data_IF_239875335611
#
_entry.id   IF_239875335611
#
_cell.length_a   1.000
_cell.length_b   1.000
_cell.length_c   1.000
_cell.angle_alpha   90.00
_cell.angle_beta   90.00
_cell.angle_gamma   90.00
#
_symmetry.space_group_name_H-M   'P 1'
#
loop_
_entity.id
_entity.type
_entity.pdbx_description
1 polymer ?
#
# COMPACT_ATOMS: atom_id res chain seq x y z
N UNK A 1 -36.74 84.65 -7.79
CA UNK A 1 -35.20 84.13 -8.38
C UNK A 1 -34.50 83.62 -6.86
N UNK A 2 -34.47 82.28 -6.99
CA UNK A 2 -33.74 81.29 -6.36
C UNK A 2 -33.50 79.85 -6.99
N UNK A 3 -33.04 79.92 -7.98
CA UNK A 3 -32.69 78.20 -8.46
C UNK A 3 -31.79 77.85 -8.75
N UNK A 4 -30.86 77.05 -8.12
CA UNK A 4 -30.00 75.93 -9.08
C UNK A 4 -28.56 75.88 -8.62
N UNK A 5 -27.96 75.44 -7.40
CA UNK A 5 -26.68 75.28 -6.98
C UNK A 5 -26.93 74.40 -5.93
N UNK A 6 -27.55 72.84 -6.19
CA UNK A 6 -27.26 71.68 -5.27
C UNK A 6 -27.52 70.64 -6.04
N UNK A 7 -27.08 70.31 -7.04
CA UNK A 7 -26.99 69.11 -8.01
C UNK A 7 -25.42 68.64 -8.47
N UNK A 8 -24.10 69.55 -8.43
CA UNK A 8 -22.88 69.18 -8.67
C UNK A 8 -22.00 68.33 -7.54
N UNK A 9 -22.22 68.54 -6.03
CA UNK A 9 -21.52 67.91 -4.90
C UNK A 9 -21.91 66.91 -4.85
N UNK A 10 -23.23 65.92 -4.96
CA UNK A 10 -23.80 65.04 -5.12
C UNK A 10 -23.25 64.48 -5.90
N UNK A 11 -23.47 64.20 -6.85
CA UNK A 11 -22.96 63.44 -8.25
C UNK A 11 -21.56 63.17 -7.98
N UNK A 12 -20.82 64.07 -7.74
CA UNK A 12 -19.18 64.06 -7.42
C UNK A 12 -18.94 63.13 -6.07
N UNK A 13 -19.72 63.24 -5.07
CA UNK A 13 -19.71 62.44 -3.63
C UNK A 13 -20.03 60.87 -4.36
N UNK A 14 -21.25 60.65 -5.10
CA UNK A 14 -21.63 59.46 -5.29
C UNK A 14 -20.75 58.72 -6.31
N UNK A 15 -19.86 59.68 -7.02
CA UNK A 15 -18.97 58.82 -8.14
C UNK A 15 -17.60 58.39 -7.41
N UNK A 16 -16.91 59.47 -6.12
CA UNK A 16 -15.92 58.74 -5.26
C UNK A 16 -16.60 57.57 -4.91
N UNK A 17 -17.29 57.30 -4.17
CA UNK A 17 -17.94 56.14 -3.37
C UNK A 17 -18.24 55.09 -4.51
N UNK A 18 -18.41 55.37 -5.19
CA UNK A 18 -18.75 54.10 -6.40
C UNK A 18 -17.19 53.63 -6.80
N UNK A 19 -15.89 54.72 -6.70
CA UNK A 19 -14.85 54.65 -7.67
C UNK A 19 -14.18 53.58 -6.19
N UNK A 20 -14.37 53.93 -4.93
CA UNK A 20 -13.80 53.18 -3.73
C UNK A 20 -14.80 51.93 -3.68
N UNK A 21 -15.64 51.90 -3.82
CA UNK A 21 -16.10 50.06 -3.69
C UNK A 21 -15.59 49.55 -4.82
N UNK A 22 -15.70 50.37 -5.78
CA UNK A 22 -15.12 49.57 -7.16
C UNK A 22 -13.41 48.95 -6.70
N UNK A 23 -12.97 50.04 -6.38
CA UNK A 23 -11.33 49.89 -5.81
C UNK A 23 -11.28 48.31 -4.82
N UNK A 24 -11.98 48.84 -3.76
CA UNK A 24 -12.12 47.60 -2.87
C UNK A 24 -12.82 46.29 -3.30
N UNK A 25 -13.63 46.15 -3.97
CA UNK A 25 -13.86 45.19 -4.39
C UNK A 25 -12.67 44.22 -5.68
N UNK A 26 -12.36 44.98 -6.42
CA UNK A 26 -10.89 44.86 -7.36
C UNK A 26 -9.79 44.29 -6.22
N UNK A 27 -9.40 45.12 -5.59
CA UNK A 27 -8.32 44.47 -4.17
C UNK A 27 -8.86 43.57 -3.37
N UNK A 28 -10.01 43.32 -3.18
CA UNK A 28 -10.80 41.64 -2.72
C UNK A 28 -10.76 40.54 -3.85
N UNK A 29 -10.92 40.96 -4.78
CA UNK A 29 -10.64 39.65 -5.94
C UNK A 29 -9.43 39.28 -6.31
N UNK A 30 -8.37 40.18 -6.39
CA UNK A 30 -6.90 39.75 -6.36
C UNK A 30 -6.39 39.47 -5.26
N UNK A 31 -6.86 39.65 -3.79
CA UNK A 31 -6.36 38.80 -2.53
C UNK A 31 -7.00 37.43 -2.94
N UNK A 32 -7.75 37.41 -3.67
CA UNK A 32 -9.05 35.74 -3.29
C UNK A 32 -8.31 35.22 -4.20
N UNK A 33 -8.22 35.78 -5.38
CA UNK A 33 -7.08 34.82 -6.77
C UNK A 33 -5.78 34.81 -5.92
N UNK A 34 -5.10 35.55 -5.33
CA UNK A 34 -3.86 35.23 -4.91
C UNK A 34 -3.81 34.32 -3.43
N UNK A 35 -4.82 34.24 -2.80
CA UNK A 35 -4.92 33.06 -2.11
C UNK A 35 -5.21 31.68 -2.87
N UNK A 36 -6.36 32.18 -3.95
CA UNK A 36 -6.68 31.03 -4.60
C UNK A 36 -5.51 30.17 -5.28
N UNK A 37 -4.28 31.07 -5.68
CA UNK A 37 -2.91 30.90 -6.52
C UNK A 37 -2.27 29.97 -5.37
N UNK A 38 -1.91 30.51 -4.01
CA UNK A 38 -1.13 30.01 -3.30
C UNK A 38 -1.45 28.62 -2.41
N UNK A 39 -2.58 28.25 -2.87
CA UNK A 39 -3.21 27.06 -2.02
C UNK A 39 -2.04 25.33 -2.42
N UNK A 40 -1.92 25.55 -1.55
CA UNK A 40 -0.63 24.09 -1.88
C UNK A 40 -1.47 23.03 -2.17
N UNK A 41 -2.84 22.56 -1.53
CA UNK A 41 -3.63 21.98 -2.00
C UNK A 41 -4.17 21.72 -3.40
N UNK A 42 -3.92 22.77 -4.08
CA UNK A 42 -4.63 22.76 -5.33
C UNK A 42 -4.04 21.34 -6.40
N UNK A 43 -3.14 21.24 -6.41
CA UNK A 43 -2.26 19.95 -6.88
C UNK A 43 -3.39 18.70 -6.58
N UNK A 44 -3.18 18.85 -5.49
CA UNK A 44 -3.31 17.52 -4.66
C UNK A 44 -5.12 17.11 -5.02
N UNK A 45 -5.72 18.26 -4.65
CA UNK A 45 -7.48 18.50 -4.89
C UNK A 45 -7.61 17.63 -6.66
N UNK A 46 -6.82 18.71 -7.79
CA UNK A 46 -6.66 18.13 -8.73
C UNK A 46 -6.59 16.33 -9.18
N UNK A 47 -5.45 16.47 -8.59
CA UNK A 47 -5.19 14.72 -8.46
C UNK A 47 -6.43 13.89 -8.10
N UNK A 48 -6.87 14.25 -6.86
CA UNK A 48 -8.04 13.81 -5.96
C UNK A 48 -9.33 13.60 -7.16
N UNK A 49 -9.56 14.64 -7.59
CA UNK A 49 -10.61 14.72 -8.53
C UNK A 49 -10.56 13.84 -9.84
N UNK A 50 -9.23 13.40 -10.96
CA UNK A 50 -9.00 12.60 -11.53
C UNK A 50 -8.97 11.42 -11.05
N UNK A 51 -8.67 10.87 -10.10
CA UNK A 51 -8.29 9.71 -9.19
C UNK A 51 -9.70 9.22 -9.19
N UNK A 52 -10.70 10.32 -8.36
CA UNK A 52 -12.34 10.29 -8.31
C UNK A 52 -13.29 9.73 -9.53
N UNK A 53 -13.18 10.48 -10.39
CA UNK A 53 -13.30 10.09 -11.71
C UNK A 53 -13.37 9.14 -12.16
N UNK A 54 -11.78 8.56 -12.42
CA UNK A 54 -11.47 7.49 -12.52
C UNK A 54 -12.28 5.87 -11.81
N UNK A 55 -12.03 6.48 -10.77
CA UNK A 55 -12.90 5.06 -9.40
C UNK A 55 -14.28 5.44 -10.30
N UNK A 56 -15.06 6.40 -10.11
CA UNK A 56 -16.44 6.54 -10.59
C UNK A 56 -16.57 5.31 -11.52
N UNK A 57 -15.81 6.11 -12.90
CA UNK A 57 -16.05 5.37 -13.95
C UNK A 57 -15.75 3.72 -14.03
N UNK A 58 -14.43 2.94 -13.10
CA UNK A 58 -14.49 2.22 -13.20
C UNK A 58 -15.60 1.17 -12.52
N UNK A 59 -16.53 1.68 -10.87
CA UNK A 59 -17.00 1.04 -10.34
C UNK A 59 -18.80 1.40 -11.02
N UNK A 60 -18.77 2.43 -12.04
CA UNK A 60 -20.03 2.71 -12.41
C UNK A 60 -20.72 3.60 -11.47
N UNK A 61 -20.81 3.65 -10.39
CA UNK A 61 -21.05 4.59 -9.62
C UNK A 61 -20.62 6.22 -9.51
N UNK A 62 -21.60 7.06 -9.13
CA UNK A 62 -21.58 9.01 -9.14
C UNK A 62 -19.86 8.61 -8.61
N UNK A 63 -19.91 9.85 -8.63
CA UNK A 63 -18.96 10.74 -8.37
C UNK A 63 -19.32 11.03 -7.16
N UNK A 64 -18.14 10.14 -6.20
CA UNK A 64 -18.04 10.20 -4.52
C UNK A 64 -17.87 11.92 -3.86
N UNK A 65 -18.85 12.05 -3.09
CA UNK A 65 -18.53 13.51 -2.43
C UNK A 65 -17.67 13.12 -1.78
N UNK A 66 -16.34 14.19 -1.31
CA UNK A 66 -15.47 13.98 0.01
C UNK A 66 -14.95 15.25 0.10
N UNK A 67 -14.34 15.66 1.07
CA UNK A 67 -13.93 16.56 1.99
C UNK A 67 -12.51 16.81 1.48
N UNK A 68 -11.78 17.74 1.81
CA UNK A 68 -10.53 18.44 1.42
C UNK A 68 -9.59 17.25 2.16
N UNK A 69 -9.78 16.19 3.40
CA UNK A 69 -9.00 15.98 4.56
C UNK A 69 -8.82 14.35 3.38
N UNK A 70 -10.26 13.87 2.74
CA UNK A 70 -10.59 12.62 1.72
C UNK A 70 -9.62 12.66 0.52
N UNK A 71 -9.63 14.48 -0.16
CA UNK A 71 -8.76 14.55 -1.04
C UNK A 71 -7.52 14.01 -1.08
N UNK A 72 -7.23 14.15 0.33
CA UNK A 72 -5.94 14.36 0.32
C UNK A 72 -5.28 12.36 0.26
N UNK A 73 -6.19 11.90 0.98
CA UNK A 73 -5.99 10.41 1.21
C UNK A 73 -6.07 9.68 0.05
N UNK A 74 -7.14 10.12 -0.99
CA UNK A 74 -7.49 10.17 -2.03
C UNK A 74 -6.46 9.96 -3.59
N UNK A 75 -5.20 10.56 -2.94
CA UNK A 75 -4.62 10.32 -4.18
C UNK A 75 -3.69 8.93 -3.92
N UNK A 76 -3.38 8.40 -2.74
CA UNK A 76 -2.88 6.88 -2.41
C UNK A 76 -4.09 6.30 -2.53
N UNK A 77 -4.99 6.21 -3.11
CA UNK A 77 -6.19 5.23 -3.54
C UNK A 77 -5.71 4.47 -4.72
N UNK A 78 -5.49 2.89 -4.91
CA UNK A 78 -5.46 1.97 -6.17
C UNK A 78 -6.02 1.48 -6.38
N UNK A 79 -6.82 1.45 -7.77
CA UNK A 79 -7.78 1.03 -8.16
C UNK A 79 -7.07 -0.65 -8.07
N UNK A 80 -7.97 -1.68 -8.31
CA UNK A 80 -7.86 -2.87 -7.99
C UNK A 80 -7.42 -3.54 -9.73
N UNK A 81 -7.59 -2.67 -10.62
CA UNK A 81 -7.60 -3.18 -12.15
C UNK A 81 -6.35 -2.77 -12.33
N UNK A 82 -5.82 -1.63 -11.37
CA UNK A 82 -4.44 -1.42 -11.66
C UNK A 82 -3.48 -1.91 -10.95
N UNK A 83 -3.76 -2.58 -10.22
CA UNK A 83 -2.84 -3.47 -9.69
C UNK A 83 -2.27 -4.55 -10.27
N UNK A 84 -0.94 -4.41 -11.33
CA UNK A 84 -0.59 -5.75 -12.46
C UNK A 84 -0.07 -6.71 -11.31
N UNK A 85 -0.12 -6.95 -9.78
CA UNK A 85 0.41 -8.31 -9.10
C UNK A 85 -0.66 -8.87 -9.05
N UNK A 86 -1.18 -10.37 -9.45
CA UNK A 86 -2.15 -11.24 -8.51
C UNK A 86 -1.22 -12.36 -8.01
N UNK A 87 -2.44 -13.16 -7.07
CA UNK A 87 -1.59 -14.43 -6.77
C UNK A 87 -0.37 -15.04 -7.35
N UNK A 88 -0.93 -15.36 -8.82
CA UNK A 88 -0.16 -15.75 -10.07
C UNK A 88 1.49 -15.64 -10.21
N UNK A 89 1.16 -14.28 -9.70
CA UNK A 89 2.54 -13.22 -9.79
C UNK A 89 3.65 -13.54 -8.60
N UNK A 90 3.19 -14.38 -7.96
CA UNK A 90 3.63 -14.19 -6.72
C UNK A 90 4.05 -16.32 -6.62
N UNK A 91 5.39 -15.93 -6.28
CA UNK A 91 6.29 -17.87 -6.51
C UNK A 91 5.74 -18.18 -4.85
N UNK A 92 5.52 -19.30 -4.59
CA UNK A 92 5.27 -20.31 -3.25
C UNK A 92 4.30 -19.48 -2.53
N UNK A 93 4.02 -19.93 -1.58
CA UNK A 93 3.08 -19.43 -0.68
C UNK A 93 1.86 -20.05 -0.08
N UNK A 94 1.46 -21.48 -1.09
CA UNK A 94 0.48 -21.61 -1.68
C UNK A 94 -0.25 -21.64 -0.84
N UNK A 95 -0.23 -22.35 0.68
CA UNK A 95 -0.83 -22.42 1.89
C UNK A 95 -1.33 -21.08 2.31
N UNK A 96 -0.44 -19.87 2.42
CA UNK A 96 -0.84 -18.87 3.09
C UNK A 96 -1.25 -18.05 1.96
N UNK A 97 -2.17 -18.27 0.48
CA UNK A 97 -3.06 -18.13 -0.42
C UNK A 97 -3.86 -18.03 -0.39
N UNK A 98 -4.25 -19.82 0.05
CA UNK A 98 -5.15 -20.37 -0.35
C UNK A 98 -6.07 -20.25 1.11
N UNK A 99 -5.54 -19.66 2.74
CA UNK A 99 -5.81 -19.42 4.02
C UNK A 99 -6.29 -17.81 3.57
N UNK A 100 -5.65 -16.80 2.75
CA UNK A 100 -5.62 -15.42 2.92
C UNK A 100 -6.97 -15.13 1.89
N UNK A 101 -6.99 -15.93 0.64
CA UNK A 101 -8.18 -16.62 -0.29
C UNK A 101 -9.78 -16.45 0.76
N UNK A 102 -9.61 -17.69 1.46
CA UNK A 102 -10.97 -18.03 2.40
C UNK A 102 -11.09 -17.33 3.07
N UNK A 103 -10.40 -16.58 3.95
CA UNK A 103 -10.39 -15.75 5.23
C UNK A 103 -10.78 -14.14 4.65
N UNK A 104 -10.15 -13.76 3.36
CA UNK A 104 -9.98 -12.24 3.38
C UNK A 104 -11.26 -12.03 2.17
N UNK A 105 -10.35 -12.88 0.70
CA UNK A 105 -10.95 -12.54 -0.46
C UNK A 105 -12.23 -13.14 -0.61
N UNK A 106 -12.62 -14.02 -0.23
CA UNK A 106 -13.84 -14.25 -0.29
C UNK A 106 -15.01 -13.90 -0.23
N UNK A 107 -14.68 -13.53 1.73
CA UNK A 107 -16.09 -12.77 2.35
C UNK A 107 -16.62 -11.62 1.47
N UNK A 108 -15.35 -10.64 1.12
CA UNK A 108 -15.18 -9.26 0.67
C UNK A 108 -15.96 -9.33 -1.38
N UNK A 109 -15.70 -10.66 -1.85
CA UNK A 109 -16.45 -10.98 -3.13
C UNK A 109 -17.81 -11.69 -3.23
N UNK A 110 -18.08 -12.45 -2.12
CA UNK A 110 -18.87 -13.52 -2.05
C UNK A 110 -19.78 -12.82 -0.37
N UNK A 111 -20.19 -11.64 -0.28
CA UNK A 111 -20.46 -11.40 1.02
C UNK A 111 -21.71 -12.11 1.75
N UNK A 112 -22.41 -12.73 0.34
CA UNK A 112 -24.18 -13.39 0.46
C UNK A 112 -23.61 -14.80 1.44
N UNK A 113 -22.43 -15.33 1.00
CA UNK A 113 -22.14 -16.49 1.68
C UNK A 113 -22.06 -16.61 2.75
N UNK A 114 -21.69 -15.88 3.54
CA UNK A 114 -21.49 -15.22 5.40
C UNK A 114 -22.12 -14.47 5.49
N UNK A 115 -23.49 -14.21 5.47
CA UNK A 115 -24.46 -13.34 5.90
C UNK A 115 -25.31 -14.30 7.06
N UNK A 116 -25.22 -15.45 7.44
CA UNK A 116 -25.94 -16.48 8.10
C UNK A 116 -25.26 -16.49 9.15
N UNK A 117 -25.57 -16.63 10.14
CA UNK A 117 -25.04 -16.99 11.51
C UNK A 117 -23.80 -15.89 12.07
N UNK A 118 -23.51 -15.88 13.28
CA UNK A 118 -22.15 -14.90 14.09
C UNK A 118 -21.13 -15.42 13.92
N UNK A 119 -20.87 -16.72 13.56
CA UNK A 119 -19.62 -17.18 13.96
C UNK A 119 -18.64 -17.31 12.13
N UNK A 120 -19.13 -16.89 11.37
CA UNK A 120 -18.77 -16.34 9.90
C UNK A 120 -18.50 -15.00 9.55
N UNK A 121 -17.27 -14.30 9.22
CA UNK A 121 -17.91 -13.02 8.78
C UNK A 121 -16.84 -12.23 8.41
N UNK A 122 -16.57 -11.32 7.51
CA UNK A 122 -15.34 -10.49 6.89
C UNK A 122 -14.24 -10.54 8.25
N UNK A 123 -13.22 -10.79 7.85
CA UNK A 123 -12.26 -10.34 8.56
C UNK A 123 -11.88 -8.65 8.69
N UNK A 124 -11.72 -8.31 10.06
CA UNK A 124 -11.33 -6.66 9.87
C UNK A 124 -10.40 -6.06 10.09
N UNK A 125 -9.13 -7.48 10.31
CA UNK A 125 -7.79 -6.72 10.29
C UNK A 125 -7.01 -8.35 9.99
N UNK A 126 -6.05 -7.75 9.51
CA UNK A 126 -4.93 -9.27 8.97
C UNK A 126 -3.54 -8.78 9.24
N UNK A 127 -2.45 -9.07 9.72
CA UNK A 127 -1.34 -8.89 10.17
C UNK A 127 -0.39 -9.54 8.84
N UNK A 128 0.03 -9.39 8.34
CA UNK A 128 1.48 -10.18 7.10
C UNK A 128 3.01 -9.44 8.28
N UNK A 129 3.57 -10.17 8.47
CA UNK A 129 4.57 -10.40 9.35
C UNK A 129 5.72 -11.37 9.11
N UNK A 130 7.09 -10.85 8.91
CA UNK A 130 8.36 -11.60 8.19
C UNK A 130 9.35 -10.93 8.15
N UNK A 131 10.50 -11.10 7.93
CA UNK A 131 11.66 -10.72 7.29
C UNK A 131 11.47 -9.95 6.25
N UNK A 132 12.32 -8.82 5.79
CA UNK A 132 12.16 -7.78 4.48
C UNK A 132 12.50 -8.39 3.72
N UNK A 133 11.66 -8.19 2.76
CA UNK A 133 12.31 -8.72 0.94
C UNK A 133 11.51 -9.82 0.96
N UNK A 134 10.57 -10.56 1.25
CA UNK A 134 10.04 -12.10 1.35
C UNK A 134 8.24 -11.42 0.68
N UNK A 135 8.20 -10.43 -0.03
CA UNK A 135 6.84 -10.21 -0.56
C UNK A 135 5.67 -9.43 -0.04
N UNK A 136 5.47 -8.83 1.16
CA UNK A 136 4.74 -8.72 2.32
C UNK A 136 3.64 -7.58 1.55
N UNK A 137 4.27 -6.28 0.89
CA UNK A 137 3.65 -5.53 0.26
C UNK A 137 3.26 -5.85 -1.28
N UNK A 138 3.78 -6.94 -1.84
CA UNK A 138 3.41 -7.84 -2.96
C UNK A 138 2.35 -8.63 -3.17
N UNK A 139 1.96 -9.32 -2.03
CA UNK A 139 1.09 -10.30 -1.20
C UNK A 139 -0.41 -9.16 -0.87
N UNK A 140 -0.04 -7.93 -0.19
CA UNK A 140 -1.29 -6.89 -0.06
C UNK A 140 -1.71 -6.76 -1.16
N UNK A 141 -0.75 -6.23 -2.27
CA UNK A 141 -1.67 -5.92 -3.11
C UNK A 141 -2.36 -6.46 -4.50
N UNK A 142 -1.70 -8.33 -4.40
CA UNK A 142 -2.63 -9.19 -4.82
C UNK A 142 -3.80 -9.50 -4.30
N UNK A 143 -4.18 -9.51 -3.25
CA UNK A 143 -5.40 -10.00 -2.25
C UNK A 143 -6.15 -8.33 -2.98
N UNK A 144 -5.86 -7.33 -2.84
CA UNK A 144 -7.16 -6.57 -3.65
C UNK A 144 -7.18 -6.43 -4.24
N UNK A 145 -6.51 -6.60 -5.68
CA UNK A 145 -6.42 -7.81 -6.81
C UNK A 145 -7.32 -8.18 -7.02
N UNK A 146 -7.19 -9.40 -6.12
CA UNK A 146 -8.03 -10.47 -6.20
C UNK A 146 -9.56 -10.15 -6.11
N UNK A 147 -10.16 -9.54 -4.51
CA UNK A 147 -10.96 -9.49 -3.60
C UNK A 147 -11.78 -8.17 -4.80
N UNK A 148 -10.74 -7.85 -5.78
CA UNK A 148 -11.46 -6.29 -6.50
C UNK A 148 -11.95 -5.38 -5.69
N UNK A 149 -11.49 -5.59 -4.22
CA UNK A 149 -11.57 -4.09 -3.37
C UNK A 149 -10.52 -3.54 -3.71
N UNK A 150 -10.72 -1.57 -3.43
CA UNK A 150 -9.97 -0.84 -3.56
C UNK A 150 -8.93 -0.26 -2.35
N UNK A 151 -8.10 -0.69 -2.77
CA UNK A 151 -6.57 -0.19 -2.41
C UNK A 151 -6.13 1.17 -1.82
N UNK A 152 -6.21 0.71 -0.17
CA UNK A 152 -6.12 2.46 0.25
C UNK A 152 -4.59 2.69 0.78
N UNK A 153 -3.47 2.58 0.40
CA UNK A 153 -2.10 2.38 0.93
C UNK A 153 -1.60 3.88 1.75
N UNK A 154 -1.88 3.49 2.83
CA UNK A 154 -1.62 4.54 4.09
C UNK A 154 -0.59 4.94 4.51
N UNK A 155 0.06 5.78 3.85
CA UNK A 155 1.43 6.53 4.23
C UNK A 155 1.49 7.06 5.67
N UNK A 156 2.51 6.40 6.31
CA UNK A 156 2.61 7.23 7.82
C UNK A 156 3.03 8.90 7.49
N UNK A 157 4.15 8.98 6.60
CA UNK A 157 4.82 9.88 6.28
C UNK A 157 3.82 10.95 5.64
N UNK A 158 2.48 10.96 5.43
CA UNK A 158 1.90 11.42 4.68
C UNK A 158 0.47 12.32 5.46
N UNK A 159 0.66 11.24 6.74
CA UNK A 159 0.17 11.59 7.94
C UNK A 159 0.58 13.01 8.54
N UNK A 160 1.64 12.62 8.85
CA UNK A 160 2.59 13.09 9.77
C UNK A 160 2.84 14.59 9.08
N UNK A 161 3.41 14.65 7.94
CA UNK A 161 3.96 16.04 7.25
C UNK A 161 3.57 17.07 7.00
N UNK A 162 2.32 16.75 6.56
CA UNK A 162 1.64 18.23 6.24
C UNK A 162 1.02 19.02 6.61
N UNK A 163 0.40 18.26 8.14
CA UNK A 163 -0.90 19.15 9.09
C UNK A 163 0.00 18.65 10.44
N UNK A 164 0.57 19.58 10.89
CA UNK A 164 0.55 19.52 11.99
C UNK A 164 -0.29 20.55 13.20
N UNK A 165 -1.67 19.39 13.93
CA UNK A 165 -2.92 19.87 14.04
C UNK A 165 -3.42 19.19 13.30
N UNK A 166 -4.09 18.38 11.94
CA UNK A 166 -4.98 18.33 11.36
C UNK A 166 -5.00 16.47 11.57
N UNK A 167 -3.73 16.16 11.75
CA UNK A 167 -3.52 14.37 11.77
C UNK A 167 -4.62 13.55 12.61
N UNK A 168 -5.59 13.70 13.08
CA UNK A 168 -6.74 12.90 13.48
C UNK A 168 -7.43 13.47 12.31
N UNK A 169 -8.31 14.40 11.71
CA UNK A 169 -8.93 14.75 10.65
C UNK A 169 -8.43 13.62 9.18
N UNK A 170 -6.98 13.29 9.49
CA UNK A 170 -6.56 12.89 8.21
C UNK A 170 -6.89 11.74 8.53
N UNK A 171 -6.78 11.05 9.94
CA UNK A 171 -7.11 9.12 10.34
C UNK A 171 -8.27 9.57 9.81
N UNK A 172 -9.49 10.13 10.04
CA UNK A 172 -10.77 10.47 10.11
C UNK A 172 -11.09 9.99 8.56
N UNK A 173 -10.41 11.10 7.62
CA UNK A 173 -10.83 11.11 6.31
C UNK A 173 -10.15 9.30 5.95
N UNK A 174 -9.37 8.88 6.23
CA UNK A 174 -9.10 7.38 5.40
C UNK A 174 -9.95 6.78 5.83
N UNK A 175 -10.36 6.03 7.28
CA UNK A 175 -12.01 5.24 7.49
C UNK A 175 -13.05 5.73 6.55
N UNK A 176 -13.43 7.29 6.88
CA UNK A 176 -14.84 7.55 6.23
C UNK A 176 -14.46 7.46 4.32
N UNK A 177 -13.39 7.85 3.87
CA UNK A 177 -13.35 7.38 2.41
C UNK A 177 -13.22 5.98 2.35
N UNK A 178 -12.93 5.02 3.27
CA UNK A 178 -12.88 3.55 2.82
C UNK A 178 -14.26 2.71 2.69
N UNK A 179 -14.74 3.67 3.95
CA UNK A 179 -16.52 3.42 4.02
C UNK A 179 -17.57 3.84 2.88
N UNK A 180 -16.83 4.66 2.12
CA UNK A 180 -17.47 5.31 0.73
C UNK A 180 -16.95 4.67 -0.35
N UNK A 181 -15.81 4.30 -0.62
CA UNK A 181 -15.37 3.51 -1.45
C UNK A 181 -15.45 1.37 -1.08
N UNK A 182 -16.23 1.01 -0.68
CA UNK A 182 -16.51 -0.52 -0.16
C UNK A 182 -16.68 -1.12 -1.22
N UNK A 183 -16.71 -2.21 -1.91
CA UNK A 183 -15.29 -2.88 -0.79
C UNK A 183 -13.73 -2.53 -0.76
N UNK A 184 -13.08 -2.37 0.17
CA UNK A 184 -11.93 -1.71 0.36
C UNK A 184 -10.93 -2.39 1.67
N UNK A 185 -9.83 -2.39 1.16
CA UNK A 185 -8.70 -2.44 2.10
C UNK A 185 -7.71 -1.29 2.26
N UNK A 186 -7.49 -0.89 3.59
CA UNK A 186 -7.00 -0.05 4.67
C UNK A 186 -5.32 -0.88 4.76
N UNK A 187 -4.57 -0.08 3.56
CA UNK A 187 -3.45 -0.75 4.21
C UNK A 187 -2.19 -0.20 4.57
N UNK A 188 -1.58 -0.97 6.00
CA UNK A 188 -0.45 -0.16 6.10
C UNK A 188 0.60 -1.38 6.32
N UNK A 189 2.21 -0.48 5.56
CA UNK A 189 3.33 -0.70 5.52
C UNK A 189 3.64 -0.74 6.96
N UNK A 190 4.84 -1.00 7.17
CA UNK A 190 5.79 -1.04 8.58
C UNK A 190 5.02 -0.79 9.33
N UNK A 191 3.88 -1.03 9.90
CA UNK A 191 3.03 -0.40 10.89
C UNK A 191 3.11 -0.31 12.71
N UNK A 192 4.83 -1.30 12.25
CA UNK A 192 5.42 -1.00 13.71
C UNK A 192 5.74 0.26 14.06
N UNK A 193 6.35 0.91 13.40
CA UNK A 193 7.10 2.34 12.94
C UNK A 193 5.26 3.80 13.34
N UNK A 194 4.22 3.17 13.10
CA UNK A 194 2.81 4.03 13.47
C UNK A 194 2.33 3.62 14.89
N UNK A 195 2.06 2.33 14.68
CA UNK A 195 1.02 1.69 16.05
C UNK A 195 2.45 0.60 17.04
N UNK A 196 3.51 1.13 16.71
CA UNK A 196 4.28 -0.01 17.75
C UNK A 196 4.02 0.77 19.03
N UNK A 197 4.85 0.07 20.40
CA UNK A 197 4.74 0.31 21.55
C UNK A 197 5.02 1.47 21.91
N UNK A 198 4.31 2.13 22.97
CA UNK A 198 4.46 3.36 23.45
C UNK A 198 6.02 3.41 24.18
N UNK A 199 6.56 4.50 23.63
CA UNK A 199 7.77 5.30 23.87
C UNK A 199 7.68 6.17 24.65
N UNK A 200 8.31 6.80 25.90
CA UNK A 200 8.58 7.90 26.38
C UNK A 200 8.75 8.73 25.53
N UNK A 201 9.48 8.81 24.79
CA UNK A 201 9.86 9.75 23.56
C UNK A 201 9.11 10.31 22.57
N UNK A 202 7.47 9.64 22.76
CA UNK A 202 6.54 9.72 21.67
C UNK A 202 6.10 11.19 21.65
N UNK A 203 5.76 11.40 20.40
CA UNK A 203 5.90 13.15 20.71
C UNK A 203 3.80 12.80 20.59
N UNK A 204 3.32 13.98 21.45
CA UNK A 204 1.90 13.96 21.89
C UNK A 204 1.14 13.99 20.51
N UNK A 205 1.70 14.13 19.60
CA UNK A 205 0.38 14.37 18.61
C UNK A 205 0.53 13.51 17.50
N UNK A 206 1.41 12.34 17.92
CA UNK A 206 1.67 10.58 16.96
C UNK A 206 0.77 9.53 18.39
N UNK A 207 0.64 9.76 19.60
CA UNK A 207 -0.02 9.69 20.74
C UNK A 207 -1.52 9.55 20.23
N UNK A 208 -1.73 10.98 19.82
CA UNK A 208 -3.28 11.35 20.22
C UNK A 208 -3.81 10.84 18.24
N UNK A 209 -2.95 10.82 16.84
CA UNK A 209 -3.28 9.75 15.80
C UNK A 209 -3.78 8.73 16.81
N UNK A 210 -2.61 7.88 17.10
CA UNK A 210 -2.35 6.41 17.53
C UNK A 210 -3.91 6.04 18.52
N UNK A 211 -4.43 7.34 19.13
CA UNK A 211 -5.50 7.03 19.70
C UNK A 211 -6.66 6.83 19.05
N UNK A 212 -6.71 7.95 18.03
CA UNK A 212 -7.86 8.63 16.93
C UNK A 212 -8.23 7.34 16.25
N UNK A 213 -6.84 6.79 15.80
CA UNK A 213 -6.97 5.28 14.71
C UNK A 213 -7.59 4.64 15.56
N UNK A 214 -6.92 4.20 16.73
CA UNK A 214 -8.11 2.76 17.66
C UNK A 214 -9.23 3.02 17.82
N UNK A 215 -9.48 4.20 17.70
CA UNK A 215 -11.21 4.89 18.06
C UNK A 215 -11.92 4.67 17.11
N UNK A 216 -11.67 4.81 15.78
CA UNK A 216 -12.01 5.02 14.86
C UNK A 216 -12.38 3.11 14.19
N UNK A 217 -10.84 3.06 14.13
CA UNK A 217 -10.97 1.21 14.23
C UNK A 217 -12.10 0.22 14.92
N UNK A 218 -12.48 0.43 16.26
CA UNK A 218 -12.79 -0.37 16.78
C UNK A 218 -14.43 0.28 16.71
N UNK A 219 -15.03 1.70 15.87
CA UNK A 219 -15.85 2.17 15.68
C UNK A 219 -17.07 1.24 14.16
N UNK A 220 -15.77 1.37 13.29
CA UNK A 220 -15.69 0.49 12.00
C UNK A 220 -16.03 -1.10 12.55
N UNK A 221 -15.41 -1.95 13.10
CA UNK A 221 -15.51 -3.61 13.77
C UNK A 221 -16.88 -3.39 13.89
N UNK A 222 -17.50 -2.90 14.65
CA UNK A 222 -18.92 -2.72 15.13
C UNK A 222 -19.51 -3.42 13.66
N UNK A 223 -19.37 -2.24 12.69
CA UNK A 223 -20.66 -2.71 11.32
C UNK A 223 -20.52 -3.67 10.93
N UNK A 224 -21.02 -4.66 11.30
CA UNK A 224 -20.89 -6.01 10.30
C UNK A 224 -21.15 -5.90 9.16
N UNK A 225 -21.67 -5.00 8.05
CA UNK A 225 -22.05 -4.88 6.86
C UNK A 225 -21.08 -4.00 6.56
N UNK A 226 -20.16 -3.64 7.15
CA UNK A 226 -19.18 -2.74 6.42
C UNK A 226 -17.88 -3.70 5.76
N UNK A 227 -18.14 -3.59 4.10
CA UNK A 227 -17.02 -4.07 3.59
C UNK A 227 -15.38 -3.44 3.54
N UNK A 228 -14.76 -3.60 4.60
CA UNK A 228 -13.76 -2.36 4.35
C UNK A 228 -12.66 -3.48 5.33
N UNK A 229 -11.98 -3.61 5.04
CA UNK A 229 -10.53 -4.39 6.54
C UNK A 229 -9.29 -3.84 6.75
N UNK A 230 -8.62 -4.24 7.56
CA UNK A 230 -7.56 -3.20 7.67
C UNK A 230 -6.29 -4.29 7.36
N UNK A 231 -5.11 -4.43 6.34
CA UNK A 231 -4.20 -4.58 6.25
C UNK A 231 -2.88 -4.62 6.84
N UNK A 232 -2.41 -4.62 7.33
CA UNK A 232 -0.97 -4.38 8.03
C UNK A 232 -0.14 -5.22 7.64
N UNK A 233 1.28 -4.46 7.51
CA UNK A 233 2.62 -5.51 7.09
C UNK A 233 3.40 -4.70 8.18
N UNK A 234 3.89 -5.67 9.08
CA UNK A 234 5.61 -5.54 9.68
C UNK A 234 6.72 -6.50 9.55
N UNK A 235 7.98 -5.64 9.53
CA UNK A 235 9.32 -6.93 9.93
C UNK A 235 9.18 -6.98 11.20
N UNK A 236 9.10 -6.23 11.63
CA UNK A 236 8.73 -6.26 13.50
C UNK A 236 7.79 -6.22 14.54
N UNK A 237 6.96 -7.59 14.32
CA UNK A 237 6.03 -8.10 14.96
C UNK A 237 6.03 -8.12 16.29
N UNK A 238 7.51 -8.14 17.19
CA UNK A 238 7.03 -8.00 18.44
C UNK A 238 7.65 -6.29 18.76
N UNK A 239 6.93 -5.38 18.10
CA UNK A 239 7.45 -4.19 18.85
C UNK A 239 6.01 -3.29 18.49
N UNK A 240 4.89 -3.97 18.35
CA UNK A 240 3.42 -3.80 18.01
C UNK A 240 3.11 -4.07 19.51
N UNK A 241 2.34 -2.93 19.86
CA UNK A 241 1.17 -2.84 20.89
C UNK A 241 0.51 -4.08 20.99
N UNK A 242 0.26 -4.40 22.41
CA UNK A 242 -1.32 -5.81 21.99
C UNK A 242 -2.11 -5.47 22.12
N UNK A 243 -2.90 -4.05 22.18
CA UNK A 243 -4.09 -3.68 21.36
C UNK A 243 -4.14 -3.72 20.10
N UNK A 244 -3.24 -3.22 19.20
CA UNK A 244 -3.31 -3.45 17.89
C UNK A 244 -3.39 -5.33 17.41
N UNK A 245 -2.58 -6.13 18.15
CA UNK A 245 -2.47 -7.30 18.00
C UNK A 245 -3.72 -7.61 17.85
N UNK A 246 -4.82 -7.81 18.83
CA UNK A 246 -6.16 -7.75 19.14
C UNK A 246 -6.92 -7.82 18.15
N UNK A 247 -6.48 -6.61 17.31
CA UNK A 247 -7.62 -6.13 16.27
C UNK A 247 -7.07 -6.60 14.94
N UNK A 248 -5.92 -7.32 14.79
CA UNK A 248 -5.40 -7.99 13.85
C UNK A 248 -5.64 -9.64 14.07
N UNK A 249 -6.62 -10.28 14.50
CA UNK A 249 -6.54 -11.61 14.92
C UNK A 249 -6.25 -12.45 13.81
N UNK A 250 -6.30 -12.55 12.44
CA UNK A 250 -5.39 -13.42 11.53
C UNK A 250 -4.10 -12.55 11.35
N UNK A 251 -3.06 -13.39 11.69
CA UNK A 251 -1.73 -13.17 11.54
C UNK A 251 -0.80 -14.13 10.56
N UNK A 252 -0.19 -13.88 9.32
CA UNK A 252 0.59 -14.60 8.45
C UNK A 252 1.97 -14.06 8.58
N UNK A 253 2.55 -15.47 8.76
CA UNK A 253 4.02 -15.35 8.89
C UNK A 253 4.63 -15.56 7.08
N UNK A 254 4.98 -14.49 7.09
CA UNK A 254 5.47 -14.51 5.31
C UNK A 254 7.14 -14.89 5.54
N UNK A 255 7.88 -16.07 5.56
CA UNK A 255 8.86 -16.29 5.75
C UNK A 255 9.96 -16.37 4.74
N UNK A 256 11.12 -16.81 4.87
CA UNK A 256 12.22 -17.36 4.09
C UNK A 256 12.03 -18.03 3.07
N UNK A 257 11.98 -17.92 1.90
CA UNK A 257 11.05 -19.06 1.01
C UNK A 257 12.47 -20.31 0.79
N UNK A 258 11.68 -21.48 0.91
CA UNK A 258 12.34 -22.42 0.81
C UNK A 258 13.07 -22.93 -0.22
N UNK A 259 13.50 -23.92 -0.86
CA UNK A 259 14.32 -24.40 -1.82
C UNK A 259 13.61 -24.15 -2.97
N UNK A 260 12.06 -24.95 -3.07
CA UNK A 260 11.16 -25.60 -4.06
C UNK A 260 10.55 -23.54 -4.00
N UNK A 261 10.10 -22.92 -2.98
CA UNK A 261 9.77 -21.51 -3.13
C UNK A 261 10.80 -20.68 -4.14
N UNK A 262 11.63 -20.35 -3.40
CA UNK A 262 12.85 -20.65 -4.49
C UNK A 262 12.75 -20.49 -6.07
N UNK A 263 12.58 -21.51 -6.19
CA UNK A 263 12.49 -22.21 -7.79
C UNK A 263 11.23 -21.21 -8.46
N UNK A 264 10.04 -21.73 -7.34
CA UNK A 264 9.16 -20.91 -8.12
C UNK A 264 9.21 -19.33 -8.63
N UNK A 265 10.05 -18.69 -7.17
CA UNK A 265 9.84 -17.25 -7.33
C UNK A 265 10.43 -16.83 -8.76
N UNK A 266 12.40 -17.70 -9.10
CA UNK A 266 12.63 -17.46 -10.06
C UNK A 266 11.97 -17.87 -11.47
N UNK A 267 11.24 -18.91 -11.51
CA UNK A 267 10.98 -19.17 -12.47
C UNK A 267 9.22 -18.23 -12.81
N UNK A 268 8.49 -17.39 -11.98
CA UNK A 268 7.87 -16.28 -12.08
C UNK A 268 8.43 -14.52 -12.26
N UNK A 269 9.55 -14.79 -11.66
CA UNK A 269 10.36 -13.63 -12.34
C UNK A 269 10.96 -13.12 -13.73
N UNK A 270 11.49 -14.49 -13.90
CA UNK A 270 11.74 -14.85 -15.57
C UNK A 270 10.59 -15.24 -16.36
N UNK A 271 9.27 -15.14 -16.02
CA UNK A 271 8.52 -15.48 -16.88
C UNK A 271 8.23 -14.24 -17.90
N UNK A 272 8.21 -14.55 -19.02
CA UNK A 272 8.31 -13.46 -20.02
C UNK A 272 9.41 -12.68 -20.37
N UNK A 273 10.72 -12.72 -20.20
CA UNK A 273 12.03 -12.62 -20.33
C UNK A 273 12.20 -14.01 -21.17
N UNK A 274 13.55 -12.98 -22.05
CA UNK A 274 14.29 -14.13 -23.24
C UNK A 274 15.12 -14.59 -22.66
N UNK A 275 14.95 -16.20 -22.36
CA UNK A 275 15.55 -17.04 -21.54
C UNK A 275 15.89 -18.38 -21.87
N UNK A 276 16.64 -19.07 -22.18
CA UNK A 276 17.04 -20.68 -22.48
C UNK A 276 16.21 -21.58 -21.79
N UNK A 277 15.89 -22.31 -22.69
CA UNK A 277 14.77 -23.18 -22.28
C UNK A 277 14.92 -23.95 -21.45
N UNK A 278 16.76 -24.32 -21.45
CA UNK A 278 17.49 -25.79 -20.74
C UNK A 278 17.40 -24.91 -18.77
N UNK A 279 17.07 -23.93 -18.63
CA UNK A 279 17.74 -23.69 -16.69
C UNK A 279 17.28 -24.29 -16.15
N UNK A 280 17.70 -24.91 -15.03
CA UNK A 280 17.64 -25.63 -13.94
C UNK A 280 17.39 -24.62 -12.94
N UNK A 281 15.86 -24.18 -12.62
CA UNK A 281 15.80 -23.63 -11.46
C UNK A 281 16.17 -24.07 -10.30
N UNK A 282 15.49 -25.67 -9.77
CA UNK A 282 16.01 -26.16 -8.89
C UNK A 282 17.78 -25.97 -8.51
N UNK A 283 17.93 -26.31 -9.48
CA UNK A 283 19.75 -25.91 -8.94
C UNK A 283 20.20 -25.19 -8.56
N UNK A 284 19.76 -23.50 -9.59
CA UNK A 284 19.83 -22.61 -9.03
C UNK A 284 19.43 -21.94 -8.07
N UNK A 285 18.16 -22.29 -7.67
CA UNK A 285 17.59 -22.12 -6.19
C UNK A 285 18.57 -22.70 -5.14
N UNK A 286 19.03 -24.01 -5.51
CA UNK A 286 19.61 -24.74 -4.18
C UNK A 286 20.89 -24.11 -3.84
N UNK A 287 21.46 -23.61 -4.82
CA UNK A 287 22.46 -22.26 -4.51
C UNK A 287 22.78 -21.12 -4.07
N UNK A 288 21.02 -20.51 -3.88
CA UNK A 288 20.65 -18.98 -3.18
C UNK A 288 19.94 -19.64 -2.04
N UNK A 289 20.55 -20.17 -1.11
CA UNK A 289 20.16 -20.17 0.18
C UNK A 289 19.94 -19.69 0.80
N UNK A 290 19.19 -18.92 1.91
CA UNK A 290 18.79 -18.06 2.61
C UNK A 290 18.61 -16.28 1.88
N UNK A 291 18.21 -16.58 0.60
CA UNK A 291 17.54 -15.31 0.05
C UNK A 291 16.17 -15.19 0.07
N UNK A 292 16.17 -13.87 -0.01
CA UNK A 292 14.62 -13.69 -0.27
C UNK A 292 14.30 -13.42 -1.64
N UNK A 293 13.09 -13.02 -1.75
CA UNK A 293 12.34 -12.74 -2.64
C UNK A 293 12.74 -11.58 -3.70
N UNK A 294 12.95 -10.97 -3.03
CA UNK A 294 13.99 -9.22 -3.57
C UNK A 294 15.51 -9.64 -3.93
N UNK A 295 16.34 -10.55 -3.52
CA UNK A 295 17.50 -10.84 -3.43
C UNK A 295 17.09 -11.76 -4.76
N UNK A 296 16.32 -12.82 -5.33
CA UNK A 296 16.29 -13.28 -6.20
C UNK A 296 15.74 -12.81 -7.53
N UNK A 297 15.01 -11.55 -7.44
CA UNK A 297 14.84 -10.68 -8.35
C UNK A 297 16.08 -9.58 -8.81
N UNK A 298 16.87 -9.19 -7.81
CA UNK A 298 18.21 -8.41 -7.74
C UNK A 298 19.26 -9.56 -8.31
N UNK A 299 19.06 -10.45 -8.37
CA UNK A 299 20.12 -11.78 -9.04
C UNK A 299 19.19 -11.89 -10.67
N UNK A 300 18.43 -11.78 -10.78
CA UNK A 300 17.99 -11.99 -12.13
C UNK A 300 17.95 -10.71 -12.80
N UNK A 301 18.03 -9.58 -11.82
CA UNK A 301 18.29 -8.02 -12.79
C UNK A 301 19.84 -8.24 -13.41
N UNK A 302 20.75 -8.66 -12.60
CA UNK A 302 21.93 -8.40 -12.84
C UNK A 302 22.36 -9.42 -13.91
N UNK A 303 21.91 -10.73 -13.92
CA UNK A 303 21.80 -11.76 -14.41
C UNK A 303 21.69 -11.28 -15.88
N UNK A 304 20.66 -10.73 -16.46
CA UNK A 304 20.20 -10.07 -17.43
C UNK A 304 21.11 -9.14 -18.30
N UNK A 305 21.94 -8.08 -17.53
CA UNK A 305 22.86 -7.64 -18.07
C UNK A 305 24.15 -8.31 -18.30
N UNK A 306 24.28 -9.41 -18.82
CA UNK A 306 25.34 -9.97 -19.49
C UNK A 306 25.26 -10.07 -21.04
N UNK A 307 24.32 -10.58 -21.20
CA UNK A 307 23.73 -10.98 -22.33
C UNK A 307 23.95 -9.05 -23.56
N UNK A 308 23.56 -8.30 -22.67
CA UNK A 308 23.62 -6.80 -23.41
C UNK A 308 24.69 -6.54 -23.13
N UNK A 309 25.80 -6.85 -21.86
CA UNK A 309 26.96 -6.19 -22.20
C UNK A 309 28.14 -6.60 -23.22
N UNK A 310 27.84 -8.40 -23.44
CA UNK A 310 28.06 -9.05 -24.90
C UNK A 310 28.06 -8.28 -25.80
N UNK A 311 26.66 -8.28 -26.43
CA UNK A 311 26.34 -7.53 -27.44
C UNK A 311 27.14 -6.09 -27.73
N UNK A 312 27.55 -5.43 -26.41
CA UNK A 312 28.30 -3.76 -26.80
C UNK A 312 29.36 -4.03 -27.06
N UNK A 313 30.20 -5.16 -26.44
CA UNK A 313 31.67 -5.49 -26.45
C UNK A 313 31.47 -5.93 -28.36
N UNK A 314 31.05 -6.65 -28.78
CA UNK A 314 30.85 -7.33 -30.11
C UNK A 314 30.74 -5.96 -31.13
N UNK A 315 29.17 -5.34 -30.72
CA UNK A 315 29.15 -3.97 -31.66
C UNK A 315 30.66 -3.07 -31.37
N UNK A 316 31.41 -2.87 -30.46
CA UNK A 316 32.75 -2.14 -30.47
C UNK A 316 33.87 -2.77 -31.41
N UNK A 317 33.92 -4.17 -31.58
CA UNK A 317 34.31 -5.12 -32.02
C UNK A 317 33.90 -4.93 -33.53
N UNK A 318 33.32 -3.96 -34.22
CA UNK A 318 32.91 -3.58 -35.24
C UNK A 318 31.90 -5.44 -36.01
N UNK A 319 31.53 -5.94 -35.19
CA UNK A 319 30.31 -7.10 -35.34
C UNK A 319 28.83 -6.72 -35.48
N UNK A 320 28.02 -6.67 -36.56
CA UNK A 320 26.75 -6.63 -36.82
C UNK A 320 26.10 -7.77 -35.75
N UNK A 321 25.84 -7.74 -34.74
CA UNK A 321 24.83 -8.50 -34.09
C UNK A 321 23.08 -7.43 -33.83
N UNK A 322 22.52 -8.77 -34.41
CA UNK A 322 20.87 -8.82 -33.99
C UNK A 322 19.84 -8.40 -32.72
N UNK A 323 20.85 -8.74 -31.60
CA UNK A 323 20.47 -8.28 -30.68
C UNK A 323 20.74 -9.07 -29.49
N UNK A 324 20.51 -8.85 -28.24
CA UNK A 324 20.82 -9.72 -27.09
C UNK A 324 20.55 -11.48 -27.25
N UNK A 325 21.53 -12.26 -26.62
CA UNK A 325 21.43 -13.60 -26.36
C UNK A 325 20.19 -14.05 -25.42
N UNK A 326 19.64 -14.76 -25.16
CA UNK A 326 18.86 -15.43 -24.13
C UNK A 326 19.97 -15.20 -23.07
N UNK A 327 19.13 -15.61 -21.27
CA UNK A 327 19.57 -15.29 -20.36
C UNK A 327 20.00 -16.74 -20.23
N UNK A 328 21.01 -16.83 -19.42
CA UNK A 328 21.50 -18.42 -19.87
C UNK A 328 21.55 -18.60 -17.73
N UNK A 329 21.62 -20.09 -17.55
CA UNK A 329 22.09 -20.64 -16.10
C UNK A 329 23.40 -19.95 -16.22
N UNK A 330 24.37 -20.04 -16.66
CA UNK A 330 25.13 -19.48 -16.32
C UNK A 330 25.65 -18.25 -16.15
N UNK A 331 24.82 -17.04 -16.52
CA UNK A 331 24.93 -16.05 -15.79
C UNK A 331 24.48 -15.85 -14.88
N UNK A 332 23.58 -16.40 -14.50
CA UNK A 332 22.83 -16.53 -13.24
C UNK A 332 23.87 -17.05 -11.70
N UNK A 333 24.71 -17.90 -12.29
CA UNK A 333 25.90 -18.90 -11.62
C UNK A 333 26.77 -18.15 -11.47
N UNK A 334 27.04 -17.10 -12.61
CA UNK A 334 28.09 -15.80 -12.52
C UNK A 334 28.02 -14.97 -11.83
N UNK A 335 27.03 -14.14 -11.40
CA UNK A 335 26.16 -13.36 -10.47
C UNK A 335 26.29 -13.64 -8.78
N UNK A 336 25.96 -15.22 -8.77
CA UNK A 336 26.23 -15.98 -7.63
C UNK A 336 27.39 -15.92 -6.72
N UNK A 337 28.32 -16.56 -8.46
CA UNK A 337 29.67 -16.46 -7.68
C UNK A 337 30.53 -15.18 -7.15
N UNK A 338 29.85 -14.03 -7.70
CA UNK A 338 30.61 -12.32 -7.50
C UNK A 338 29.60 -12.05 -6.79
N UNK A 339 28.18 -12.22 -6.31
CA UNK A 339 27.41 -11.18 -5.33
C UNK A 339 28.20 -11.71 -4.17
N UNK A 340 28.39 -10.74 -3.01
CA UNK A 340 28.31 -10.96 -1.79
C UNK A 340 26.33 -10.82 -0.78
N UNK A 341 26.29 -12.24 -0.38
CA UNK A 341 24.66 -11.99 0.28
C UNK A 341 24.09 -10.44 0.88
N UNK A 342 23.33 -10.24 0.71
CA UNK A 342 22.40 -8.72 1.34
C UNK A 342 22.07 -9.38 2.73
N UNK A 343 22.57 -10.26 3.29
CA UNK A 343 21.78 -11.43 4.62
C UNK A 343 22.00 -11.31 5.97
N UNK A 344 22.12 -9.68 5.95
CA UNK A 344 22.75 -8.93 7.06
C UNK A 344 21.01 -9.10 7.94
N UNK A 345 19.76 -8.33 7.28
CA UNK A 345 18.63 -8.20 7.27
C UNK A 345 18.16 -9.72 7.85
N UNK A 346 18.22 -10.52 6.92
CA UNK A 346 17.61 -12.49 7.38
C UNK A 346 18.57 -12.63 8.55
N UNK A 347 19.81 -12.47 8.68
CA UNK A 347 20.39 -12.50 10.23
C UNK A 347 19.99 -12.36 11.92
N UNK A 348 19.84 -10.72 11.61
CA UNK A 348 19.36 -9.80 12.07
C UNK A 348 17.74 -10.28 12.54
N UNK A 349 16.92 -10.82 11.67
CA UNK A 349 15.22 -11.00 11.86
C UNK A 349 15.90 -12.04 12.65
N UNK A 350 16.31 -13.53 12.48
CA UNK A 350 16.24 -14.29 13.13
C UNK A 350 17.07 -14.47 14.56
N UNK A 351 18.18 -13.20 14.84
CA UNK A 351 18.58 -13.32 16.45
C UNK A 351 17.62 -12.67 17.00
N UNK A 352 16.82 -11.77 16.43
CA UNK A 352 15.66 -10.81 17.22
C UNK A 352 14.90 -12.13 17.88
N UNK A 353 14.62 -12.19 16.63
CA UNK A 353 13.11 -13.75 17.18
C UNK A 353 13.64 -14.51 17.71
N UNK A 354 14.42 -15.32 18.21
CA UNK A 354 15.13 -16.54 18.60
C UNK A 354 14.87 -16.07 20.05
N UNK A 355 15.61 -14.71 20.67
CA UNK A 355 15.30 -13.87 21.68
C UNK A 355 14.36 -13.48 22.26
N UNK A 356 12.77 -13.22 21.59
CA UNK A 356 11.68 -13.21 21.38
C UNK A 356 10.44 -14.40 21.45
N UNK A 357 10.98 -15.76 21.77
CA UNK A 357 10.40 -16.42 21.73
C UNK A 357 9.58 -17.11 22.06
N UNK A 358 8.85 -15.82 22.70
CA UNK A 358 7.48 -16.07 23.74
C UNK A 358 6.18 -16.09 22.74
N UNK A 359 6.17 -15.27 21.59
CA UNK A 359 5.16 -14.38 20.72
C UNK A 359 5.19 -16.14 19.80
N UNK A 360 6.03 -16.82 19.62
CA UNK A 360 5.84 -17.90 18.70
C UNK A 360 5.64 -19.58 19.28
N UNK A 361 5.18 -19.23 20.32
CA UNK A 361 5.06 -20.79 20.84
C UNK A 361 3.36 -20.93 21.77
N UNK A 362 2.74 -20.06 21.42
CA UNK A 362 1.26 -19.80 21.42
C UNK A 362 0.59 -20.20 20.31
N UNK A 363 1.43 -20.83 19.22
CA UNK A 363 0.02 -20.69 17.94
C UNK A 363 1.29 -22.14 16.67
N UNK A 364 0.97 -22.98 17.69
CA UNK A 364 1.47 -23.95 16.88
C UNK A 364 0.51 -24.29 15.31
N UNK A 365 1.45 -24.59 14.57
CA UNK A 365 0.73 -24.82 13.00
C UNK A 365 -0.44 -26.07 13.18
N UNK A 366 -0.81 -26.65 14.12
CA UNK A 366 -1.46 -27.86 14.25
C UNK A 366 -3.07 -27.76 13.80
N UNK A 367 -3.58 -26.46 14.16
CA UNK A 367 -5.12 -26.01 14.43
C UNK A 367 -6.02 -25.82 13.42
N UNK A 368 -5.02 -25.94 12.30
CA UNK A 368 -5.55 -26.04 10.87
C UNK A 368 -5.87 -27.36 10.00
N UNK A 369 -6.19 -28.19 10.92
CA UNK A 369 -6.91 -29.33 10.54
C UNK A 369 -8.44 -29.23 10.54
N UNK A 370 -9.31 -28.77 9.51
CA UNK A 370 -10.31 -28.77 9.60
C UNK A 370 -10.72 -30.41 9.35
N UNK A 371 -10.88 -30.76 10.22
CA UNK A 371 -11.92 -32.35 10.09
C UNK A 371 -13.28 -32.17 9.92
N UNK A 372 -13.20 -32.76 8.38
CA UNK A 372 -14.14 -32.96 7.55
C UNK A 372 -14.90 -33.58 8.14
N UNK A 373 -16.17 -33.41 9.31
CA UNK A 373 -16.98 -34.18 9.43
C UNK A 373 -18.13 -34.20 8.73
N UNK A 374 -18.01 -35.22 7.75
CA UNK A 374 -19.33 -36.05 7.61
C UNK A 374 -19.69 -36.82 8.22
N UNK A 375 -20.90 -36.72 8.76
CA UNK A 375 -21.90 -37.61 8.93
C UNK A 375 -22.81 -36.59 9.25
#
# INVERSE_FOLDING_TARGET
>A
MVRGMGGSSETKFVQELLLYAASAALSCLVLFAGLRHLDPNRESSKKALEHKKEIAKRLGRPLIQTNAYEDVIACDVINPDHIDVEFGSIGGLETIKQALYELVILPLRRPELFSHGKLLGPQKGVLLYGPPGTGKTMLAKAIARESGAVFINVRISNLMSKWFGDAQKLVAAVFSLAYKLQPAIIFIDEVDSFLGQRRTTDHEALTNMKTEFMALWDGFTTDQNARVMVLAATNRPSELDEAILRRLPQAFEIGMPDRRERAEILMVVLKGEKVEDNIDYDHVASLCEGYTGSDLLELCKKAAYFPIRELLDEERKGKQATGPRPLSQFDLEKVLATSRKTGIAATEYTTLNSQSSGWSRNREPDDYQVQAAIE
#
